data_IF_422629980693
#
_entry.id   IF_422629980693
#
_cell.length_a   1.000
_cell.length_b   1.000
_cell.length_c   1.000
_cell.angle_alpha   90.00
_cell.angle_beta   90.00
_cell.angle_gamma   90.00
#
_symmetry.space_group_name_H-M   'P 1'
#
loop_
_entity.id
_entity.type
_entity.pdbx_description
1 polymer ?
#
# COMPACT_ATOMS: atom_id res chain seq x y z
N UNK A 1 -3.37 -6.16 16.90
CA UNK A 1 -5.02 -5.85 16.48
C UNK A 1 -5.39 -6.61 15.42
N UNK A 2 -6.64 -6.15 15.86
CA UNK A 2 -7.56 -7.46 14.96
C UNK A 2 -8.02 -7.33 13.43
N UNK A 3 -8.09 -7.75 12.67
CA UNK A 3 -8.43 -7.74 10.91
C UNK A 3 -8.97 -7.03 10.48
N UNK A 4 -10.52 -6.93 10.92
CA UNK A 4 -11.35 -6.45 10.73
C UNK A 4 -11.40 -4.43 11.10
N UNK A 5 -10.28 -4.57 12.39
CA UNK A 5 -10.15 -3.09 12.53
C UNK A 5 -8.99 -2.33 11.57
N UNK A 6 -7.91 -3.10 11.21
CA UNK A 6 -6.97 -3.52 10.39
C UNK A 6 -7.39 -2.82 8.97
N UNK A 7 -8.59 -3.63 8.23
CA UNK A 7 -8.83 -3.70 6.82
C UNK A 7 -9.83 -2.15 7.41
N UNK A 8 -10.99 -1.81 8.23
CA UNK A 8 -10.98 -0.04 8.39
C UNK A 8 -9.94 0.76 8.64
N UNK A 9 -8.79 0.48 8.73
CA UNK A 9 -7.93 1.64 8.87
C UNK A 9 -7.03 1.54 7.84
N UNK A 10 -6.99 0.79 6.81
CA UNK A 10 -6.77 0.26 5.44
C UNK A 10 -7.49 1.50 4.48
N UNK A 11 -8.57 0.84 4.42
CA UNK A 11 -9.40 1.95 4.20
C UNK A 11 -9.42 3.27 4.52
N UNK A 12 -9.01 4.07 5.62
CA UNK A 12 -9.34 4.95 5.75
C UNK A 12 -8.19 5.65 5.31
N UNK A 13 -7.39 5.20 5.64
CA UNK A 13 -6.15 5.49 4.81
C UNK A 13 -5.99 5.47 3.27
N UNK A 14 -6.90 5.22 2.55
CA UNK A 14 -6.23 4.93 1.26
C UNK A 14 -7.45 6.29 0.79
N UNK A 15 -8.37 6.50 1.65
CA UNK A 15 -9.85 7.28 1.62
C UNK A 15 -8.76 8.91 1.56
N UNK A 16 -7.87 9.10 2.62
CA UNK A 16 -7.28 10.23 2.85
C UNK A 16 -6.46 9.73 1.73
N UNK A 17 -5.49 9.47 1.20
CA UNK A 17 -4.63 9.46 0.05
C UNK A 17 -5.26 10.13 -1.14
N UNK A 18 -6.38 9.26 -1.14
CA UNK A 18 -7.16 9.55 -2.71
C UNK A 18 -7.66 11.61 -2.59
N UNK A 19 -7.64 11.67 -1.56
CA UNK A 19 -8.54 13.00 -1.06
C UNK A 19 -6.97 14.00 -1.35
N UNK A 20 -5.73 13.65 -0.61
CA UNK A 20 -4.95 14.35 -1.08
C UNK A 20 -4.07 14.75 -2.35
N UNK A 21 -4.39 13.64 -2.61
CA UNK A 21 -3.98 13.65 -4.45
C UNK A 21 -5.04 14.29 -5.30
N UNK A 22 -6.29 14.11 -4.98
CA UNK A 22 -7.17 14.77 -5.98
C UNK A 22 -7.18 15.84 -5.59
N UNK A 23 -6.80 16.26 -4.66
CA UNK A 23 -6.47 17.92 -4.44
C UNK A 23 -5.21 18.63 -4.72
N UNK A 24 -4.45 17.84 -4.48
CA UNK A 24 -2.89 17.80 -5.36
C UNK A 24 -3.23 18.58 -7.12
N UNK A 25 -3.90 17.13 -7.15
CA UNK A 25 -4.14 17.21 -8.97
C UNK A 25 -5.05 18.35 -9.26
N UNK A 26 -6.00 19.06 -8.83
CA UNK A 26 -6.82 19.66 -8.61
C UNK A 26 -6.20 21.09 -9.08
N UNK A 27 -4.87 21.64 -7.83
CA UNK A 27 -4.12 22.33 -7.63
C UNK A 27 -3.21 22.71 -8.79
N UNK A 28 -2.86 21.59 -9.17
CA UNK A 28 -1.46 21.46 -10.17
C UNK A 28 -2.80 21.74 -11.81
N UNK A 29 -4.14 21.16 -12.23
CA UNK A 29 -4.60 21.53 -12.96
C UNK A 29 -5.17 22.80 -13.09
N UNK A 30 -5.07 23.68 -12.00
CA UNK A 30 -5.60 24.95 -12.15
C UNK A 30 -4.88 25.87 -12.42
N UNK A 31 -3.17 25.50 -12.10
CA UNK A 31 -2.01 26.05 -12.89
C UNK A 31 -1.96 26.20 -14.11
N UNK A 32 -2.21 24.81 -14.23
CA UNK A 32 -2.11 24.73 -16.08
C UNK A 32 -2.85 25.62 -16.95
N UNK A 33 -3.73 25.30 -16.14
CA UNK A 33 -5.33 26.41 -17.11
C UNK A 33 -5.10 28.30 -16.81
N UNK A 34 -4.61 28.30 -15.55
CA UNK A 34 -4.65 29.55 -15.10
C UNK A 34 -3.90 30.72 -16.38
N UNK A 35 -4.52 31.46 -17.13
CA UNK A 35 -4.35 32.47 -17.79
C UNK A 35 -3.10 33.00 -17.44
N UNK A 36 -2.62 33.11 -16.48
CA UNK A 36 -1.01 33.93 -16.48
C UNK A 36 -0.28 32.52 -16.47
N UNK A 37 -0.26 31.34 -16.46
CA UNK A 37 0.59 30.56 -17.03
C UNK A 37 -0.01 29.47 -18.45
N UNK A 38 -0.75 30.38 -19.31
CA UNK A 38 -0.93 29.61 -20.98
C UNK A 38 0.24 29.98 -21.30
N UNK A 39 0.69 29.29 -22.07
CA UNK A 39 2.09 29.68 -23.24
C UNK A 39 1.95 30.73 -24.02
N UNK A 40 2.56 31.84 -23.89
CA UNK A 40 1.94 32.47 -25.09
C UNK A 40 2.78 32.38 -26.31
N UNK A 41 4.05 31.73 -26.33
CA UNK A 41 4.89 31.17 -27.42
C UNK A 41 5.63 29.60 -26.86
N UNK A 42 6.29 29.12 -27.94
CA UNK A 42 7.23 27.91 -28.02
C UNK A 42 8.16 27.86 -26.55
N UNK A 43 8.70 28.89 -26.41
CA UNK A 43 8.97 28.63 -24.98
C UNK A 43 8.88 29.18 -24.09
N UNK A 44 7.61 29.43 -23.48
CA UNK A 44 6.61 29.49 -22.45
C UNK A 44 6.58 27.95 -21.93
N UNK A 45 7.22 26.93 -21.01
CA UNK A 45 7.21 25.30 -20.44
C UNK A 45 6.27 25.71 -19.33
N UNK A 46 6.34 26.86 -18.47
CA UNK A 46 5.45 27.06 -16.81
C UNK A 46 4.14 26.37 -17.01
N UNK A 47 3.20 26.36 -17.98
CA UNK A 47 1.81 25.72 -18.09
C UNK A 47 2.12 24.11 -18.46
N UNK A 48 2.96 24.06 -19.43
CA UNK A 48 3.06 23.01 -19.95
C UNK A 48 3.65 22.10 -18.44
N UNK A 49 4.68 22.41 -17.22
CA UNK A 49 5.14 21.57 -16.67
C UNK A 49 3.89 21.19 -15.55
N UNK A 50 3.02 22.00 -15.41
CA UNK A 50 1.91 21.99 -14.52
C UNK A 50 1.06 21.16 -15.04
N UNK A 51 1.03 21.11 -16.49
CA UNK A 51 0.04 20.30 -16.98
C UNK A 51 0.54 18.83 -16.55
N UNK A 52 1.86 18.32 -17.16
CA UNK A 52 2.60 17.12 -16.94
C UNK A 52 2.37 16.65 -15.62
N UNK A 53 2.81 17.21 -14.62
CA UNK A 53 2.27 17.16 -12.99
C UNK A 53 0.89 16.80 -12.60
N UNK A 54 0.01 17.51 -13.13
CA UNK A 54 -1.35 17.53 -12.98
C UNK A 54 -2.07 16.23 -14.03
N UNK A 55 -1.59 15.97 -14.48
CA UNK A 55 -1.56 14.20 -15.36
C UNK A 55 -1.09 13.30 -14.17
N UNK A 56 0.16 13.10 -14.28
CA UNK A 56 0.82 12.72 -13.52
C UNK A 56 0.47 12.47 -11.90
N UNK A 57 -0.08 13.11 -11.44
CA UNK A 57 -1.46 12.99 -9.85
C UNK A 57 -2.42 12.09 -10.31
N UNK A 58 -3.21 12.66 -11.66
CA UNK A 58 -4.46 11.93 -11.86
C UNK A 58 -4.38 10.50 -11.93
N UNK A 59 -3.02 9.73 -12.51
CA UNK A 59 -3.03 8.81 -12.76
C UNK A 59 -2.92 8.36 -11.54
N UNK A 60 -1.68 8.51 -10.42
CA UNK A 60 -1.35 7.82 -9.16
C UNK A 60 -3.10 7.75 -8.28
N UNK A 61 -3.87 9.08 -8.42
CA UNK A 61 -4.99 8.98 -7.25
C UNK A 61 -5.81 7.87 -8.60
N UNK A 62 -5.95 7.56 -9.55
CA UNK A 62 -6.71 6.82 -9.86
C UNK A 62 -6.08 5.10 -9.61
N UNK A 63 -5.09 4.73 -9.74
CA UNK A 63 -4.26 3.82 -9.13
C UNK A 63 -5.00 3.25 -7.79
N UNK A 64 -4.66 4.78 -6.99
CA UNK A 64 -5.34 4.48 -5.54
C UNK A 64 -6.55 4.03 -5.06
N UNK A 65 -7.66 4.93 -6.29
CA UNK A 65 -9.13 4.16 -6.37
C UNK A 65 -9.56 3.20 -6.46
N UNK A 66 -8.40 2.62 -7.65
CA UNK A 66 -8.51 1.03 -8.00
C UNK A 66 -8.10 0.38 -6.41
N UNK A 67 -6.85 0.90 -5.57
CA UNK A 67 -7.04 -0.22 -4.84
C UNK A 67 -8.02 -0.13 -3.76
N UNK A 68 -8.73 1.37 -3.26
CA UNK A 68 -9.26 1.45 -2.41
C UNK A 68 -10.68 0.50 -2.43
N UNK A 69 -11.18 0.75 -3.78
CA UNK A 69 -12.35 -0.44 -4.09
C UNK A 69 -11.97 -2.13 -3.99
N UNK A 70 -10.75 -2.34 -4.41
CA UNK A 70 -10.54 -3.55 -4.04
C UNK A 70 -10.46 -4.02 -2.80
N UNK A 71 -10.25 -3.40 -1.92
CA UNK A 71 -10.21 -3.22 -0.11
C UNK A 71 -11.57 -3.20 0.21
N UNK A 72 -12.46 -2.34 -0.11
CA UNK A 72 -13.82 -2.11 0.22
C UNK A 72 -14.03 -3.45 0.05
N UNK A 73 -14.05 -4.49 -1.08
CA UNK A 73 -14.83 -5.42 -1.26
C UNK A 73 -14.04 -7.05 -1.05
N UNK A 74 -13.00 -6.55 -0.11
CA UNK A 74 -12.18 -7.65 -0.04
C UNK A 74 -12.68 -8.54 1.36
N UNK A 75 -12.93 -9.68 1.40
CA UNK A 75 -13.45 -10.75 2.23
C UNK A 75 -12.22 -10.93 3.51
N UNK A 76 -11.76 -10.77 4.33
CA UNK A 76 -11.13 -11.47 5.44
C UNK A 76 -11.48 -12.82 5.53
N UNK A 77 -10.65 -13.64 5.22
CA UNK A 77 -10.07 -14.76 5.43
C UNK A 77 -9.36 -15.13 6.75
N UNK A 78 -9.80 -16.41 7.64
CA UNK A 78 -8.87 -16.47 8.63
C UNK A 78 -7.91 -17.68 8.09
N UNK A 79 -6.27 -17.92 8.69
CA UNK A 79 -5.30 -18.42 8.16
C UNK A 79 -6.32 -19.91 8.55
N UNK A 80 -5.35 -20.50 7.56
CA UNK A 80 -5.79 -22.22 7.36
C UNK A 80 -4.57 -22.61 6.90
N UNK A 81 -3.98 -23.54 8.31
CA UNK A 81 -2.55 -24.18 7.85
C UNK A 81 -2.60 -25.51 6.95
N UNK A 82 -3.75 -25.71 6.39
CA UNK A 82 -3.63 -26.66 5.23
C UNK A 82 -3.56 -25.91 3.60
N UNK A 83 -3.64 -25.02 3.77
CA UNK A 83 -2.97 -23.66 2.39
C UNK A 83 -1.92 -22.64 2.91
N UNK A 84 -1.90 -22.56 4.17
CA UNK A 84 -0.44 -21.76 4.51
C UNK A 84 -0.98 -20.31 3.86
N UNK A 85 0.23 -18.83 4.62
CA UNK A 85 -0.62 -17.90 4.16
C UNK A 85 -0.90 -17.53 2.57
N UNK A 86 -2.27 -16.87 3.02
CA UNK A 86 -3.25 -16.15 1.54
C UNK A 86 -3.44 -15.17 2.01
N UNK A 87 -3.77 -14.50 0.98
CA UNK A 87 -4.64 -12.65 0.75
C UNK A 87 -5.58 -13.07 2.23
N UNK A 88 -4.92 -11.80 2.72
CA UNK A 88 -5.80 -11.15 3.82
C UNK A 88 -5.35 -11.93 5.23
N UNK A 89 -4.24 -12.22 5.17
CA UNK A 89 -3.86 -12.96 6.37
C UNK A 89 -3.09 -12.20 7.13
N UNK A 90 -2.68 -11.56 8.27
CA UNK A 90 -1.95 -10.77 8.33
C UNK A 90 -0.64 -11.78 9.80
N UNK A 91 0.27 -11.65 9.35
CA UNK A 91 2.00 -12.24 9.24
C UNK A 91 2.70 -11.67 10.05
N UNK A 92 2.95 -12.07 11.27
CA UNK A 92 3.91 -11.96 12.69
C UNK A 92 5.59 -12.53 11.97
N UNK A 93 6.45 -11.82 11.36
CA UNK A 93 7.72 -12.41 11.41
C UNK A 93 8.43 -11.63 12.90
N UNK A 94 9.67 -12.79 13.12
CA UNK A 94 10.29 -12.54 14.26
C UNK A 94 12.35 -12.97 13.87
N UNK A 95 12.66 -11.72 13.90
CA UNK A 95 14.43 -12.21 13.66
C UNK A 95 14.79 -13.01 14.69
N UNK A 96 16.63 -12.67 14.63
CA UNK A 96 16.98 -13.47 15.80
C UNK A 96 17.07 -12.88 17.05
N UNK A 97 16.32 -11.48 16.85
CA UNK A 97 17.27 -10.91 18.17
C UNK A 97 15.99 -10.68 18.98
N UNK A 98 14.42 -11.33 18.11
CA UNK A 98 13.53 -11.40 18.72
C UNK A 98 12.85 -10.24 18.60
N UNK A 99 13.28 -9.21 17.46
CA UNK A 99 12.23 -8.18 16.79
C UNK A 99 11.28 -8.48 15.89
N UNK A 100 10.00 -7.72 15.96
CA UNK A 100 8.53 -8.63 15.27
C UNK A 100 8.60 -7.39 14.42
N UNK A 101 7.84 -8.23 13.31
CA UNK A 101 7.64 -7.46 12.10
C UNK A 101 5.83 -8.13 11.82
N UNK A 102 5.02 -7.23 11.61
CA UNK A 102 3.70 -7.37 11.15
C UNK A 102 3.46 -6.96 9.86
N UNK A 103 2.91 -7.86 9.06
CA UNK A 103 2.70 -7.47 7.67
C UNK A 103 1.31 -8.21 7.28
N UNK A 104 0.78 -7.63 6.80
CA UNK A 104 -0.48 -8.07 6.04
C UNK A 104 -0.84 -7.96 4.36
N UNK A 105 -0.91 -9.61 4.19
CA UNK A 105 -0.76 -9.91 2.48
C UNK A 105 -1.80 -9.72 1.92
N UNK A 106 -1.48 -8.37 1.22
CA UNK A 106 -3.26 -7.50 0.96
C UNK A 106 -3.29 -7.77 -0.60
N UNK A 107 -4.42 -7.34 -1.48
CA UNK A 107 -4.47 -8.02 -2.99
C UNK A 107 -3.77 -6.28 -3.49
N UNK A 108 -3.42 -5.47 -2.99
CA UNK A 108 -2.82 -4.30 -4.00
C UNK A 108 -2.30 -2.99 -2.20
N UNK A 109 -1.65 -1.99 -2.65
CA UNK A 109 -1.01 -1.37 -2.28
C UNK A 109 0.14 -1.89 -1.19
N UNK A 110 0.91 -2.29 -1.74
CA UNK A 110 2.08 -2.93 -1.27
C UNK A 110 3.16 -1.72 -0.70
N UNK A 111 3.49 -1.43 0.17
CA UNK A 111 4.53 -0.53 1.10
C UNK A 111 3.49 0.22 2.02
N UNK A 112 2.09 0.05 2.15
CA UNK A 112 0.81 0.81 2.84
C UNK A 112 1.56 0.60 3.91
N UNK A 113 1.52 1.67 5.11
CA UNK A 113 1.89 1.31 6.58
C UNK A 113 0.40 1.86 7.43
N UNK A 114 0.17 1.59 8.21
CA UNK A 114 -1.21 1.21 9.18
C UNK A 114 -0.95 1.39 10.37
N UNK A 115 -0.66 2.29 11.59
CA UNK A 115 -0.50 2.07 12.69
C UNK A 115 0.85 2.67 13.28
N UNK A 116 0.89 2.68 14.82
CA UNK A 116 2.14 3.12 14.63
C UNK A 116 2.68 2.54 16.22
N UNK A 117 4.42 2.43 15.99
CA UNK A 117 5.20 1.71 16.88
C UNK A 117 5.11 0.11 17.19
N UNK A 118 4.24 -0.82 18.17
CA UNK A 118 4.40 -2.24 18.33
C UNK A 118 3.21 -2.32 17.14
N UNK A 119 2.13 -1.41 16.98
CA UNK A 119 1.13 -1.71 16.50
C UNK A 119 1.23 -1.37 14.85
N UNK A 120 2.23 -1.23 14.42
CA UNK A 120 2.62 -0.77 13.16
C UNK A 120 2.30 -1.86 11.73
N UNK A 121 1.32 -1.76 11.13
CA UNK A 121 1.58 -3.20 9.59
C UNK A 121 1.75 -2.77 8.93
N UNK A 122 2.69 -3.73 8.39
CA UNK A 122 3.28 -3.08 6.72
C UNK A 122 2.30 -3.64 5.48
N UNK A 123 1.95 -3.01 4.52
CA UNK A 123 0.72 -4.39 3.86
C UNK A 123 2.17 -4.09 2.62
N UNK A 124 1.75 -6.16 2.29
CA UNK A 124 2.98 -6.36 1.11
C UNK A 124 1.84 -7.29 0.49
N UNK A 125 1.95 -7.76 -1.24
CA UNK A 125 1.30 -8.30 -2.07
C UNK A 125 1.62 -9.82 -2.48
N UNK A 126 1.04 -10.61 -2.84
CA UNK A 126 2.25 -11.44 -3.46
C UNK A 126 3.20 -11.68 -4.35
N UNK A 127 3.04 -10.34 -5.14
CA UNK A 127 3.82 -9.81 -6.06
C UNK A 127 4.95 -9.28 -5.38
N UNK A 128 5.34 -8.81 -4.52
CA UNK A 128 6.21 -8.24 -3.89
C UNK A 128 7.06 -9.23 -3.55
N UNK A 129 8.59 -9.25 -3.19
CA UNK A 129 9.89 -10.27 -3.30
C UNK A 129 8.77 -10.95 -1.93
N UNK A 130 8.89 -10.15 -0.70
CA UNK A 130 8.66 -10.67 0.25
C UNK A 130 7.21 -11.75 0.79
N UNK A 131 6.62 -10.88 -0.33
CA UNK A 131 5.31 -11.85 -0.43
C UNK A 131 4.97 -13.22 -1.28
N UNK A 132 6.03 -12.98 -2.54
CA UNK A 132 6.10 -14.48 -3.14
C UNK A 132 6.70 -15.33 -2.27
N UNK A 133 7.59 -15.21 -0.80
CA UNK A 133 8.50 -16.20 -0.07
C UNK A 133 7.28 -16.58 0.75
N UNK A 134 5.99 -15.68 1.40
CA UNK A 134 5.51 -15.71 2.38
C UNK A 134 4.16 -16.62 1.71
N UNK A 135 3.44 -16.68 0.57
CA UNK A 135 2.78 -17.36 -0.09
C UNK A 135 3.19 -18.93 0.20
N UNK A 136 1.90 -19.50 0.98
CA UNK A 136 2.01 -21.02 0.95
C UNK A 136 2.68 -21.37 2.28
N UNK A 137 3.38 -20.46 3.16
CA UNK A 137 4.37 -20.64 4.28
C UNK A 137 3.17 -21.36 5.56
N UNK A 138 3.33 -21.14 6.23
CA UNK A 138 3.01 -21.44 7.51
C UNK A 138 4.37 -21.28 8.78
N UNK A 139 3.39 -21.05 9.57
CA UNK A 139 4.12 -21.15 11.21
C UNK A 139 4.92 -21.92 12.03
N UNK A 140 6.31 -21.41 11.68
CA UNK A 140 7.69 -22.19 11.92
C UNK A 140 8.51 -21.59 10.71
N UNK A 141 8.17 -21.17 9.53
CA UNK A 141 8.72 -21.80 8.38
C UNK A 141 9.91 -20.09 8.34
N UNK A 142 10.59 -20.60 7.92
CA UNK A 142 11.83 -19.35 7.92
C UNK A 142 11.69 -18.48 6.65
N UNK A 143 12.00 -17.27 6.16
CA UNK A 143 11.74 -16.56 5.05
C UNK A 143 13.25 -16.00 5.49
N UNK A 144 13.90 -15.47 3.93
CA UNK A 144 14.58 -14.55 4.13
C UNK A 144 14.65 -12.87 3.24
N UNK A 145 14.97 -11.84 4.26
CA UNK A 145 14.98 -10.76 3.23
C UNK A 145 16.82 -10.34 3.62
N UNK A 146 17.17 -10.00 2.41
CA UNK A 146 18.74 -10.02 1.86
C UNK A 146 19.21 -11.39 2.71
N UNK A 147 20.30 -10.08 3.73
CA UNK A 147 20.95 -11.56 4.60
C UNK A 147 19.99 -11.74 5.90
N UNK A 148 18.93 -10.81 6.11
CA UNK A 148 18.46 -11.19 7.53
C UNK A 148 17.14 -12.54 6.81
N UNK A 149 17.29 -12.99 8.36
CA UNK A 149 16.67 -14.52 8.03
C UNK A 149 15.27 -13.94 9.32
N UNK A 150 14.00 -14.46 8.76
CA UNK A 150 12.99 -14.24 9.89
C UNK A 150 12.31 -15.42 9.97
N UNK A 151 11.59 -15.91 10.96
CA UNK A 151 10.86 -16.91 10.97
C UNK A 151 9.19 -16.46 11.42
N UNK A 152 8.25 -17.32 10.95
CA UNK A 152 6.71 -16.93 10.76
C UNK A 152 6.25 -17.32 12.43
N UNK A 153 6.18 -16.57 13.21
CA UNK A 153 5.82 -16.73 14.46
C UNK A 153 3.92 -16.95 14.92
N UNK A 154 3.58 -16.06 14.29
CA UNK A 154 1.57 -16.39 14.02
C UNK A 154 1.42 -15.59 12.38
N UNK A 155 0.24 -16.50 12.48
CA UNK A 155 -0.77 -16.13 11.46
C UNK A 155 -2.10 -16.01 11.36
N UNK A 156 -2.29 -15.05 11.20
CA UNK A 156 -4.19 -15.14 11.40
C UNK A 156 -4.88 -14.63 10.04
#
# INVERSE_FOLDING_TARGET
MDKPLLLTRIVATLEYDVDVLSRAAQTAYEAATAEENIAENKYDTLGLEASYLATGQARRTAEIRQALQIYQQLLLRDYDPARGVQVSNLVTLEDEDGQQRRLFLGPEAAGLKVGEGDELVTVITPRSPLGQQLVGKRVDDEVSLGAQVFFIVDVV
#
